data_IF_726686926283
#
_entry.id   IF_726686926283
#
_cell.length_a   1.000
_cell.length_b   1.000
_cell.length_c   1.000
_cell.angle_alpha   90.00
_cell.angle_beta   90.00
_cell.angle_gamma   90.00
#
_symmetry.space_group_name_H-M   'P 1'
#
loop_
_entity.id
_entity.type
_entity.pdbx_description
1 polymer ?
#
# COMPACT_ATOMS: atom_id res chain seq x y z
N UNK A 1 -19.15 -7.38 -4.07
CA UNK A 1 -19.37 -6.43 -3.46
C UNK A 1 -17.84 -5.50 -2.67
N UNK A 2 -17.50 -4.13 -3.07
CA UNK A 2 -16.30 -3.84 -2.84
C UNK A 2 -16.11 -4.19 -1.02
N UNK A 3 -15.24 -4.33 -0.59
CA UNK A 3 -14.41 -4.36 0.55
C UNK A 3 -13.45 -3.26 0.85
N UNK A 4 -13.93 -2.90 2.25
CA UNK A 4 -13.05 -1.66 2.81
C UNK A 4 -12.02 -2.13 3.98
N UNK A 5 -11.00 -1.77 3.73
CA UNK A 5 -10.10 -1.31 5.17
C UNK A 5 -9.43 -0.30 5.45
N UNK A 6 -8.98 0.00 6.61
CA UNK A 6 -8.40 1.37 7.43
C UNK A 6 -7.14 0.68 7.24
N UNK A 7 -5.68 1.55 7.04
CA UNK A 7 -4.28 1.29 7.43
C UNK A 7 -4.21 2.02 8.86
N UNK A 8 -3.18 0.94 9.48
CA UNK A 8 -2.80 1.19 10.48
C UNK A 8 -2.16 2.03 11.23
N UNK A 9 -1.51 2.82 9.95
CA UNK A 9 0.03 3.77 10.16
C UNK A 9 -1.32 5.77 9.53
N UNK A 10 -2.35 5.32 9.79
CA UNK A 10 -3.46 6.42 9.38
C UNK A 10 -3.51 7.17 10.77
N UNK A 11 -2.90 6.52 12.14
CA UNK A 11 -2.83 6.99 13.35
C UNK A 11 -2.27 6.82 13.98
N UNK A 12 -0.97 7.34 13.54
CA UNK A 12 0.61 7.08 14.53
C UNK A 12 0.92 7.65 15.42
N UNK A 13 0.27 8.68 15.78
CA UNK A 13 0.44 9.04 17.22
C UNK A 13 -0.07 8.37 18.47
N UNK A 14 -1.37 7.32 18.14
CA UNK A 14 -1.90 6.53 19.06
C UNK A 14 -0.72 5.37 19.58
N UNK A 15 -0.89 4.80 20.63
CA UNK A 15 -0.80 3.60 20.92
C UNK A 15 -1.04 2.48 19.78
N UNK A 16 -0.22 1.47 19.46
CA UNK A 16 -0.45 0.47 19.30
C UNK A 16 -1.90 -0.01 18.92
N UNK A 17 -2.40 -0.80 20.24
CA UNK A 17 -3.57 -1.15 20.24
C UNK A 17 -4.46 -0.29 19.71
N UNK A 18 -4.70 1.03 20.83
CA UNK A 18 -5.58 2.44 20.44
C UNK A 18 -5.83 2.15 19.49
N UNK A 19 -5.16 2.25 18.00
CA UNK A 19 -5.39 2.63 16.77
C UNK A 19 -6.13 1.40 16.29
N UNK A 20 -5.66 0.06 16.30
CA UNK A 20 -6.51 -0.98 15.91
C UNK A 20 -7.87 -0.47 16.61
N UNK A 21 -8.20 -0.37 17.63
CA UNK A 21 -9.24 -0.57 17.95
C UNK A 21 -10.27 0.86 18.06
N UNK A 22 -9.61 1.88 17.23
CA UNK A 22 -9.92 2.98 16.67
C UNK A 22 -10.70 2.96 15.13
N UNK A 23 -9.26 2.06 14.52
CA UNK A 23 -9.89 1.47 13.15
C UNK A 23 -11.50 0.60 13.30
N UNK A 24 -11.62 -0.48 14.04
CA UNK A 24 -12.54 -0.87 14.33
C UNK A 24 -13.96 0.24 14.59
N UNK A 25 -13.47 0.94 15.85
CA UNK A 25 -14.53 1.62 15.93
C UNK A 25 -15.42 2.83 15.07
N UNK A 26 -14.62 3.24 14.19
CA UNK A 26 -15.01 3.64 12.68
C UNK A 26 -15.76 2.54 11.64
N UNK A 27 -15.47 1.64 12.16
CA UNK A 27 -16.81 0.65 11.75
C UNK A 27 -16.08 -0.50 10.49
N UNK A 28 -14.31 -0.55 10.63
CA UNK A 28 -13.74 -1.41 9.96
C UNK A 28 -13.92 -2.89 10.38
N UNK A 29 -13.55 -3.77 9.79
CA UNK A 29 -13.26 -5.22 9.93
C UNK A 29 -11.71 -5.59 9.73
N UNK A 30 -11.26 -4.94 8.71
CA UNK A 30 -9.89 -5.11 8.25
C UNK A 30 -8.85 -3.69 8.42
N UNK A 31 -7.85 -4.65 8.36
CA UNK A 31 -6.40 -3.28 8.64
C UNK A 31 -5.70 -3.77 7.39
N UNK A 32 -5.07 -2.92 7.24
CA UNK A 32 -3.37 -3.11 6.65
C UNK A 32 -2.26 -2.90 7.48
N UNK A 33 -1.26 -3.36 7.44
CA UNK A 33 -0.55 -3.65 8.15
C UNK A 33 0.74 -2.87 8.00
N UNK A 34 0.92 -1.35 8.24
CA UNK A 34 2.32 -0.73 7.77
C UNK A 34 3.46 -1.86 8.39
N UNK A 35 4.45 -2.31 7.55
CA UNK A 35 5.51 -2.51 8.20
C UNK A 35 6.98 -1.91 7.94
N UNK A 36 6.73 -0.58 8.62
CA UNK A 36 7.80 0.73 8.24
C UNK A 36 8.79 0.73 9.58
N UNK A 37 10.10 1.00 8.74
CA UNK A 37 10.95 1.92 10.06
C UNK A 37 10.39 2.82 10.88
N UNK A 38 9.38 3.70 10.51
CA UNK A 38 8.79 4.78 10.94
C UNK A 38 7.29 5.35 10.77
N UNK A 39 6.69 5.89 11.43
CA UNK A 39 4.99 6.22 11.42
C UNK A 39 4.46 5.43 11.37
N UNK A 40 4.43 3.76 12.02
CA UNK A 40 3.48 2.79 11.87
C UNK A 40 4.39 2.32 13.29
N UNK A 41 2.82 1.31 13.63
CA UNK A 41 3.15 0.90 14.93
C UNK A 41 3.31 -0.84 14.87
N UNK A 42 3.85 -1.06 13.54
CA UNK A 42 4.44 -2.52 13.41
C UNK A 42 5.91 -2.29 12.86
N UNK A 43 7.20 -2.96 13.71
CA UNK A 43 8.31 -2.66 12.90
C UNK A 43 8.96 -3.79 12.09
N UNK A 44 9.49 -3.47 10.88
CA UNK A 44 10.39 -4.82 10.22
C UNK A 44 11.75 -4.91 11.47
N UNK A 45 12.05 -4.19 11.91
CA UNK A 45 13.38 -4.45 13.03
C UNK A 45 12.35 -5.05 13.94
N UNK A 46 11.88 -4.65 14.82
CA UNK A 46 11.33 -6.08 16.15
C UNK A 46 11.41 -7.53 15.29
N UNK A 47 10.15 -7.24 14.34
CA UNK A 47 10.08 -8.44 13.87
C UNK A 47 11.42 -9.63 13.22
N UNK A 48 12.24 -9.01 12.21
CA UNK A 48 13.44 -9.19 12.72
C UNK A 48 14.41 -10.04 13.81
N UNK A 49 14.44 -9.24 15.11
CA UNK A 49 14.87 -9.67 16.12
C UNK A 49 14.52 -10.16 16.66
N UNK A 50 12.56 -10.74 16.74
CA UNK A 50 12.31 -11.60 17.89
C UNK A 50 10.76 -12.16 16.99
N UNK A 51 11.26 -13.11 15.49
CA UNK A 51 10.08 -12.98 14.76
C UNK A 51 8.28 -13.84 15.62
N UNK A 52 9.17 -14.86 16.22
CA UNK A 52 7.75 -15.60 17.17
C UNK A 52 7.39 -14.82 17.98
N UNK A 53 7.43 -14.07 18.91
CA UNK A 53 6.71 -13.64 19.95
C UNK A 53 6.81 -12.10 19.74
N UNK A 54 7.11 -11.48 18.41
CA UNK A 54 6.44 -10.11 17.70
C UNK A 54 5.26 -10.74 16.79
N UNK A 55 5.30 -12.17 16.03
CA UNK A 55 3.83 -12.61 15.10
C UNK A 55 2.75 -12.87 16.46
N UNK A 56 3.12 -13.51 17.78
CA UNK A 56 2.56 -13.76 18.29
C UNK A 56 1.49 -12.65 19.33
N UNK A 57 2.59 -11.61 19.48
CA UNK A 57 1.96 -10.46 19.75
C UNK A 57 0.81 -9.76 18.67
N UNK A 58 1.01 -9.67 17.48
CA UNK A 58 0.44 -9.30 16.54
C UNK A 58 -1.11 -9.99 16.31
N UNK A 59 -0.69 -11.53 16.54
CA UNK A 59 -1.84 -11.92 16.13
C UNK A 59 -3.29 -11.65 17.70
N UNK A 60 -2.67 -11.85 18.44
CA UNK A 60 -3.45 -11.25 20.09
C UNK A 60 -3.91 -9.74 20.11
N UNK A 61 -2.97 -8.80 19.44
CA UNK A 61 -3.69 -7.56 19.17
C UNK A 61 -4.41 -7.46 18.02
N UNK A 62 -4.61 -8.02 16.89
CA UNK A 62 -5.74 -7.99 15.93
C UNK A 62 -6.92 -8.35 16.39
N UNK A 63 -6.57 -9.95 17.03
CA UNK A 63 -7.73 -10.51 17.84
C UNK A 63 -8.84 -9.78 19.16
N UNK A 64 -7.66 -9.15 20.16
CA UNK A 64 -8.43 -8.28 21.09
C UNK A 64 -9.25 -7.28 20.41
N UNK A 65 -8.47 -6.20 19.30
CA UNK A 65 -9.31 -5.29 18.52
C UNK A 65 -10.51 -5.97 17.27
N UNK A 66 -10.90 -7.31 17.79
CA UNK A 66 -11.29 -7.93 16.58
C UNK A 66 -11.59 -7.40 14.66
N UNK A 67 -10.06 -7.55 14.33
CA UNK A 67 -9.66 -6.62 13.11
C UNK A 67 -9.14 -8.47 12.37
N UNK A 68 -8.77 -8.39 10.77
CA UNK A 68 -8.38 -8.84 10.08
C UNK A 68 -7.32 -8.47 9.59
N UNK A 69 -6.55 -8.79 9.00
CA UNK A 69 -5.31 -8.40 8.13
C UNK A 69 -5.79 -8.42 6.63
N UNK A 70 -5.91 -6.94 6.22
CA UNK A 70 -6.25 -7.12 4.43
C UNK A 70 -4.94 -7.05 4.07
N UNK A 71 -3.91 -5.88 3.97
CA UNK A 71 -2.71 -6.44 3.71
C UNK A 71 -1.64 -6.12 4.35
N UNK A 72 -0.31 -6.34 4.36
CA UNK A 72 0.87 -6.43 4.89
C UNK A 72 1.88 -5.33 3.98
N UNK A 73 1.94 -4.17 4.34
CA UNK A 73 3.08 -3.36 3.44
C UNK A 73 3.99 -3.22 4.11
N UNK A 74 5.25 -3.40 3.20
CA UNK A 74 6.38 -3.53 3.96
C UNK A 74 7.23 -2.25 3.03
N UNK A 75 8.36 -1.55 4.25
CA UNK A 75 9.47 -0.96 4.10
C UNK A 75 10.06 -1.15 4.72
N UNK A 76 11.33 -1.23 4.38
CA UNK A 76 12.42 -2.03 5.04
C UNK A 76 13.62 -0.64 5.68
N UNK A 77 13.39 0.65 4.54
CA UNK A 77 14.37 1.93 4.85
C UNK A 77 13.13 2.85 5.57
N UNK A 78 13.97 3.96 6.10
CA UNK A 78 13.27 4.86 6.71
C UNK A 78 12.79 5.75 5.42
N UNK A 79 13.00 5.90 4.38
CA UNK A 79 12.08 6.17 3.08
C UNK A 79 12.71 5.11 2.05
N UNK A 80 11.96 5.42 0.95
CA UNK A 80 12.02 4.45 -0.08
C UNK A 80 13.20 4.73 -0.74
N UNK A 81 14.53 4.67 -0.75
CA UNK A 81 15.34 5.09 -1.46
C UNK A 81 16.94 4.17 -0.24
N UNK A 82 16.44 4.45 1.32
CA UNK A 82 17.02 3.37 1.96
C UNK A 82 16.94 1.69 2.03
N UNK A 83 17.87 1.11 1.59
CA UNK A 83 17.46 -0.04 1.31
C UNK A 83 16.35 -0.28 0.34
N UNK A 84 16.43 0.08 -0.55
CA UNK A 84 15.33 -0.04 -1.62
C UNK A 84 15.74 -1.49 -2.05
N UNK A 85 14.62 -2.26 -2.53
CA UNK A 85 14.42 -2.92 -3.27
C UNK A 85 15.02 -3.59 -4.28
N UNK A 86 15.97 -2.60 -5.18
CA UNK A 86 17.10 -2.38 -6.16
C UNK A 86 18.41 -2.36 -5.30
N UNK A 87 18.46 -1.63 -4.31
CA UNK A 87 19.76 -1.32 -3.95
C UNK A 87 20.90 -1.83 -4.46
N UNK A 88 22.04 -1.21 -4.86
CA UNK A 88 23.48 -1.23 -5.82
C UNK A 88 24.09 -2.91 -4.85
N UNK A 89 24.20 -2.60 -3.45
CA UNK A 89 24.84 -3.71 -2.81
C UNK A 89 24.00 -4.97 -2.94
N UNK A 90 24.57 -5.81 -3.39
CA UNK A 90 24.16 -7.10 -3.44
C UNK A 90 24.53 -7.57 -1.54
N UNK A 91 25.22 -7.34 -1.17
CA UNK A 91 25.14 -7.96 0.70
C UNK A 91 23.32 -7.12 1.08
N UNK A 92 23.44 -5.70 1.16
CA UNK A 92 21.86 -5.28 1.52
C UNK A 92 20.71 -5.72 0.94
N UNK A 93 20.84 -6.12 -0.42
CA UNK A 93 19.67 -7.11 -1.22
C UNK A 93 19.32 -8.42 -0.74
N UNK A 94 20.42 -8.63 -0.20
CA UNK A 94 20.44 -10.33 0.58
C UNK A 94 19.79 -10.00 1.78
N UNK A 95 20.14 -8.98 2.67
CA UNK A 95 19.44 -8.70 4.49
C UNK A 95 18.16 -8.12 3.68
N UNK A 96 18.12 -7.38 2.73
CA UNK A 96 16.47 -7.07 2.58
C UNK A 96 15.38 -8.44 2.28
N UNK A 97 16.03 -9.51 1.66
CA UNK A 97 15.58 -10.36 1.47
C UNK A 97 14.88 -11.50 2.76
N UNK A 98 16.01 -11.07 3.38
CA UNK A 98 15.53 -11.80 4.86
C UNK A 98 14.62 -11.11 5.38
N UNK A 99 14.65 -9.95 5.21
CA UNK A 99 13.30 -9.12 6.19
C UNK A 99 12.27 -9.44 5.36
N UNK A 100 12.25 -9.68 4.27
CA UNK A 100 11.16 -9.69 3.54
C UNK A 100 10.32 -11.22 3.71
N UNK A 101 11.46 -11.91 4.32
CA UNK A 101 10.92 -13.41 4.17
C UNK A 101 10.06 -13.16 5.37
N UNK A 102 10.51 -12.23 6.75
CA UNK A 102 10.15 -12.36 8.01
C UNK A 102 8.86 -11.81 7.59
N UNK A 103 8.64 -10.76 6.84
CA UNK A 103 7.40 -10.30 6.47
C UNK A 103 6.35 -11.18 6.05
N UNK A 104 6.74 -11.90 4.92
CA UNK A 104 5.80 -13.13 4.51
C UNK A 104 5.53 -14.12 5.05
N UNK A 105 6.04 -14.15 6.03
CA UNK A 105 5.90 -15.58 7.54
C UNK A 105 4.78 -14.48 8.63
N UNK A 106 4.91 -13.71 8.50
CA UNK A 106 3.78 -12.62 9.52
C UNK A 106 2.90 -12.35 8.47
N UNK A 107 2.91 -12.32 7.49
CA UNK A 107 1.48 -12.49 6.29
C UNK A 107 0.79 -13.47 6.66
N UNK A 108 1.13 -14.72 6.34
CA UNK A 108 0.88 -16.02 6.31
C UNK A 108 -0.02 -16.20 7.64
N UNK A 109 0.83 -15.76 8.75
CA UNK A 109 0.98 -16.21 10.25
C UNK A 109 -0.89 -15.15 10.60
N UNK A 110 -0.68 -14.47 10.11
CA UNK A 110 -2.37 -13.32 10.17
C UNK A 110 -3.35 -13.48 9.10
N UNK A 111 -3.20 -14.73 8.42
CA UNK A 111 -4.38 -15.24 7.72
C UNK A 111 -4.25 -14.03 6.69
N UNK A 112 -3.15 -12.80 6.03
CA UNK A 112 -3.47 -12.00 5.16
C UNK A 112 -2.84 -13.13 3.58
N UNK A 113 -3.44 -12.69 2.79
CA UNK A 113 -3.29 -13.15 1.68
C UNK A 113 -2.98 -12.09 0.33
N UNK A 114 -2.43 -11.12 1.04
CA UNK A 114 -1.74 -10.14 0.18
C UNK A 114 -0.56 -9.29 1.31
N UNK A 115 0.65 -9.12 0.09
CA UNK A 115 1.77 -8.57 0.78
C UNK A 115 2.35 -7.40 -0.54
N UNK A 116 2.45 -6.05 -0.03
CA UNK A 116 2.71 -4.76 -0.80
C UNK A 116 4.32 -4.76 -0.36
N UNK A 117 4.94 -4.11 -1.27
CA UNK A 117 6.12 -3.86 -0.83
C UNK A 117 6.28 -2.23 -2.18
N UNK A 118 7.97 -1.81 -2.33
CA UNK A 118 8.13 -0.54 -3.07
C UNK A 118 9.01 -1.38 -4.34
N UNK A 119 8.76 -0.76 -5.20
CA UNK A 119 9.12 -1.31 -6.67
C UNK A 119 11.07 -0.78 -6.70
N UNK A 120 11.58 -0.18 -5.96
CA UNK A 120 12.40 -0.11 -6.11
C UNK A 120 13.08 1.68 -6.40
N UNK A 121 14.31 2.35 -6.31
CA UNK A 121 14.52 3.73 -6.80
C UNK A 121 15.66 3.92 -8.21
N UNK A 122 16.03 5.61 -8.68
CA UNK A 122 16.97 5.15 -9.15
C UNK A 122 17.83 5.70 -8.65
N UNK A 123 18.88 4.81 -8.54
CA UNK A 123 20.55 5.11 -8.03
C UNK A 123 21.49 6.33 -8.88
N UNK A 124 21.66 7.25 -8.30
CA UNK A 124 22.63 8.27 -9.21
C UNK A 124 24.15 7.47 -9.21
N UNK A 125 24.55 6.34 -8.82
CA UNK A 125 25.83 5.58 -9.17
C UNK A 125 25.54 4.63 -10.36
N UNK A 126 24.21 4.29 -10.87
CA UNK A 126 23.80 3.28 -11.56
C UNK A 126 23.37 4.07 -12.85
N UNK A 127 23.71 3.48 -14.01
CA UNK A 127 22.92 3.31 -15.26
C UNK A 127 21.40 3.32 -15.22
N UNK A 128 20.23 3.85 -15.44
CA UNK A 128 19.03 3.80 -15.39
C UNK A 128 18.59 2.63 -15.58
N UNK A 129 18.97 1.46 -16.91
CA UNK A 129 18.59 0.38 -16.71
C UNK A 129 18.79 -0.45 -16.20
N UNK A 130 19.82 -0.44 -15.26
CA UNK A 130 20.95 -1.42 -14.52
C UNK A 130 19.84 -1.37 -13.18
N UNK A 131 19.49 -0.08 -13.31
CA UNK A 131 18.47 0.12 -11.67
C UNK A 131 16.97 -1.07 -11.98
N UNK A 132 16.56 -0.46 -12.86
CA UNK A 132 15.10 -1.36 -14.03
C UNK A 132 15.33 -3.05 -13.97
N UNK A 133 16.74 -3.06 -14.12
CA UNK A 133 17.11 -4.69 -14.75
C UNK A 133 16.85 -5.08 -13.11
N UNK A 134 17.38 -5.05 -11.78
CA UNK A 134 17.83 -5.22 -10.56
C UNK A 134 16.01 -5.21 -9.55
N UNK A 135 15.19 -4.30 -10.13
CA UNK A 135 14.62 -3.54 -9.67
C UNK A 135 13.41 -4.92 -9.85
N UNK A 136 13.28 -5.92 -11.49
CA UNK A 136 12.62 -6.82 -11.91
C UNK A 136 13.17 -7.97 -11.63
N UNK A 137 14.22 -8.59 -11.56
CA UNK A 137 14.77 -9.61 -10.65
C UNK A 137 14.46 -9.61 -9.25
N UNK A 138 14.55 -8.49 -8.13
CA UNK A 138 13.92 -8.22 -7.03
C UNK A 138 12.53 -8.66 -6.96
N UNK A 139 11.88 -7.85 -7.88
CA UNK A 139 10.61 -8.55 -7.70
C UNK A 139 9.63 -9.35 -8.11
N UNK A 140 10.34 -10.14 -9.27
CA UNK A 140 10.36 -11.52 -9.62
C UNK A 140 10.56 -12.80 -8.93
N UNK A 141 11.24 -12.25 -7.48
CA UNK A 141 11.98 -13.17 -6.75
C UNK A 141 10.95 -13.06 -5.67
N UNK A 142 10.36 -11.78 -5.19
CA UNK A 142 9.41 -11.27 -3.98
C UNK A 142 7.78 -12.08 -4.57
N UNK A 143 7.72 -11.88 -5.89
CA UNK A 143 6.49 -13.05 -6.46
C UNK A 143 6.26 -14.21 -6.28
N UNK A 144 7.53 -14.93 -6.44
CA UNK A 144 8.18 -16.20 -6.34
C UNK A 144 7.76 -16.90 -5.02
N UNK A 145 8.42 -16.34 -3.80
CA UNK A 145 8.37 -16.73 -2.93
C UNK A 145 6.86 -16.54 -2.20
N UNK A 146 6.04 -15.47 -2.54
CA UNK A 146 4.85 -15.02 -2.07
C UNK A 146 4.22 -16.06 -2.80
N UNK A 147 4.02 -16.54 -3.82
CA UNK A 147 3.17 -17.64 -4.77
C UNK A 147 3.58 -18.68 -3.96
N UNK A 148 4.82 -19.15 -3.61
CA UNK A 148 5.01 -20.39 -2.82
C UNK A 148 4.04 -20.45 -1.73
N UNK A 149 3.68 -19.24 -1.24
CA UNK A 149 2.95 -19.12 0.51
C UNK A 149 2.09 -18.97 0.19
N UNK A 150 1.29 -18.98 -1.02
CA UNK A 150 -0.33 -18.40 -1.59
C UNK A 150 -0.52 -17.46 -1.12
N UNK A 151 0.31 -16.52 -1.03
CA UNK A 151 -0.04 -15.05 -1.13
C UNK A 151 -0.03 -13.81 -2.55
N UNK A 152 -0.78 -13.08 -2.56
CA UNK A 152 -0.40 -12.24 -3.67
C UNK A 152 0.71 -10.96 -3.40
N UNK A 153 1.48 -10.98 -4.06
CA UNK A 153 2.54 -10.14 -4.59
C UNK A 153 2.14 -8.96 -5.11
N UNK A 154 2.23 -7.21 -4.42
CA UNK A 154 2.18 -6.57 -5.24
C UNK A 154 3.24 -5.01 -4.99
N UNK A 155 3.23 -4.32 -5.56
CA UNK A 155 4.00 -3.00 -5.56
C UNK A 155 3.28 -1.95 -5.62
N UNK A 156 3.59 -0.66 -4.68
CA UNK A 156 2.68 0.11 -4.93
C UNK A 156 3.64 1.24 -5.83
N UNK A 157 3.04 1.72 -7.31
CA UNK A 157 4.12 3.05 -8.00
C UNK A 157 3.75 4.21 -6.82
N UNK A 158 5.24 4.35 -6.28
CA UNK A 158 5.44 5.73 -5.56
C UNK A 158 5.87 6.67 -6.07
N UNK A 159 5.87 7.94 -5.71
CA UNK A 159 7.06 8.87 -5.68
C UNK A 159 8.10 8.99 -4.97
N UNK A 160 8.78 9.24 -6.16
CA UNK A 160 10.34 9.09 -5.90
C UNK A 160 10.45 7.55 -6.68
N UNK A 161 10.09 6.42 -7.06
CA UNK A 161 10.20 5.47 -7.12
C UNK A 161 10.59 5.66 -9.05
N UNK A 162 10.98 4.11 -9.07
CA UNK A 162 11.18 4.24 -10.67
C UNK A 162 9.96 3.65 -11.42
N UNK A 163 8.42 3.98 -10.76
CA UNK A 163 7.18 3.21 -10.99
C UNK A 163 6.25 5.05 -10.29
N UNK A 164 7.01 6.04 -10.59
CA UNK A 164 6.52 6.92 -9.95
C UNK A 164 5.32 7.62 -11.60
N UNK A 165 5.33 7.60 -12.53
CA UNK A 165 4.46 7.57 -13.43
C UNK A 165 3.31 6.76 -13.77
N UNK A 166 2.39 6.91 -14.69
CA UNK A 166 1.87 5.58 -15.17
C UNK A 166 2.09 5.00 -16.42
N UNK A 167 2.92 5.80 -17.30
CA UNK A 167 4.42 5.00 -18.28
C UNK A 167 5.07 4.43 -17.90
N UNK A 168 5.74 4.76 -16.52
CA UNK A 168 6.53 4.15 -16.20
C UNK A 168 6.45 2.99 -15.12
N UNK A 169 5.10 3.15 -14.79
CA UNK A 169 4.66 1.95 -14.40
C UNK A 169 4.11 0.64 -14.99
N UNK A 170 3.73 0.99 -15.97
CA UNK A 170 2.89 0.48 -17.50
C UNK A 170 4.77 -0.27 -17.63
N UNK A 171 5.76 0.45 -18.49
CA UNK A 171 6.94 -0.02 -18.58
C UNK A 171 7.24 -1.13 -18.03
N UNK A 172 7.03 -1.03 -16.21
CA UNK A 172 7.90 -2.07 -15.93
C UNK A 172 6.47 -3.23 -15.20
N UNK A 173 5.26 -3.49 -15.26
CA UNK A 173 4.95 -4.16 -15.74
C UNK A 173 4.81 -4.92 -17.16
N UNK A 174 5.06 -4.59 -17.75
CA UNK A 174 5.85 -5.56 -19.09
C UNK A 174 6.92 -6.13 -18.76
N UNK A 175 7.76 -5.73 -18.03
CA UNK A 175 9.25 -6.24 -17.77
C UNK A 175 9.29 -7.45 -16.57
N UNK A 176 8.01 -7.36 -15.55
CA UNK A 176 7.60 -8.29 -15.01
C UNK A 176 6.44 -9.16 -14.94
N UNK A 177 6.29 -10.16 -15.78
CA UNK A 177 4.86 -10.75 -15.72
C UNK A 177 4.28 -10.90 -14.99
N UNK A 178 2.84 -10.92 -14.53
CA UNK A 178 1.98 -11.49 -13.77
C UNK A 178 1.91 -10.59 -12.27
N UNK A 179 2.75 -9.54 -12.21
CA UNK A 179 2.83 -7.82 -11.67
C UNK A 179 1.73 -7.88 -11.53
N UNK A 180 1.03 -7.12 -9.77
CA UNK A 180 -0.16 -6.78 -9.34
C UNK A 180 0.61 -5.23 -8.92
N UNK A 181 -0.73 -4.74 -8.88
CA UNK A 181 -0.41 -3.25 -8.25
C UNK A 181 -1.11 -2.91 -7.03
N UNK A 182 -0.66 -2.32 -5.42
CA UNK A 182 -1.36 -1.87 -4.80
C UNK A 182 -1.49 -0.11 -5.33
N UNK A 183 -2.44 -0.23 -6.32
CA UNK A 183 -2.65 1.33 -6.68
C UNK A 183 -3.46 2.15 -5.83
N UNK A 184 -2.35 3.29 -5.52
CA UNK A 184 -2.93 4.95 -5.08
C UNK A 184 -2.41 5.80 -6.03
N UNK A 185 -4.10 6.23 -6.18
CA UNK A 185 -4.07 7.52 -7.09
C UNK A 185 -3.48 9.16 -6.69
N UNK A 186 -3.35 8.88 -5.64
CA UNK A 186 -2.36 10.26 -5.07
C UNK A 186 -1.05 10.49 -5.43
N UNK A 187 -0.65 9.72 -5.33
CA UNK A 187 0.63 9.79 -5.88
C UNK A 187 1.05 10.60 -7.39
N UNK A 188 -0.02 9.62 -8.60
CA UNK A 188 0.13 10.00 -9.66
C UNK A 188 -0.89 11.60 -10.01
N UNK A 189 -1.55 11.70 -9.26
CA UNK A 189 -3.01 12.68 -9.59
C UNK A 189 -1.50 13.51 -8.61
N UNK A 190 -0.87 13.72 -7.54
CA UNK A 190 -0.03 14.27 -7.08
C UNK A 190 1.10 15.43 -8.44
N UNK A 191 1.74 14.39 -9.15
CA UNK A 191 2.25 14.51 -9.62
C UNK A 191 1.62 15.22 -11.27
N UNK A 192 0.72 15.05 -11.34
CA UNK A 192 -0.63 16.23 -11.94
C UNK A 192 -0.98 15.40 -13.25
N UNK A 193 -0.27 13.80 -13.28
CA UNK A 193 -1.32 13.13 -14.13
C UNK A 193 -3.00 13.19 -13.71
N UNK A 194 -3.79 13.17 -15.16
CA UNK A 194 -4.97 12.79 -14.65
C UNK A 194 -6.00 11.37 -13.96
N UNK A 195 -6.79 11.25 -13.12
CA UNK A 195 -7.59 10.06 -12.85
C UNK A 195 -7.65 9.07 -14.21
N UNK A 196 -8.24 9.88 -15.11
CA UNK A 196 -8.21 9.00 -16.60
C UNK A 196 -7.35 8.14 -17.11
N UNK A 197 -6.21 8.20 -16.91
CA UNK A 197 -4.66 8.12 -17.40
C UNK A 197 -4.58 7.22 -16.03
N UNK A 198 -4.62 7.11 -15.07
CA UNK A 198 -4.28 6.27 -13.73
C UNK A 198 -5.55 5.07 -13.91
N UNK A 199 -6.40 5.44 -14.24
CA UNK A 199 -7.25 4.23 -14.59
C UNK A 199 -6.88 3.19 -15.75
N UNK A 200 -6.01 3.44 -16.64
CA UNK A 200 -5.29 2.33 -17.17
C UNK A 200 -4.79 1.25 -16.69
N UNK A 201 -4.21 1.83 -15.06
CA UNK A 201 -3.34 0.98 -14.01
C UNK A 201 -4.43 -0.14 -13.09
N UNK A 202 -6.01 0.13 -13.73
CA UNK A 202 -6.89 -0.54 -12.80
C UNK A 202 -6.79 -2.44 -13.10
N UNK A 203 -7.22 -2.57 -14.38
CA UNK A 203 -6.67 -4.19 -14.91
C UNK A 203 -5.38 -4.93 -14.14
N UNK A 204 -4.41 -3.95 -12.87
CA UNK A 204 -3.40 -4.48 -12.64
C UNK A 204 -3.34 -4.69 -11.49
N UNK A 205 -4.98 -4.08 -10.58
CA UNK A 205 -4.70 -3.62 -9.26
C UNK A 205 -5.22 -4.89 -8.58
N UNK A 206 -4.66 -5.33 -7.08
CA UNK A 206 -4.85 -6.15 -6.52
C UNK A 206 -5.33 -5.65 -5.14
N UNK A 207 -5.13 -3.93 -4.73
CA UNK A 207 -5.41 -3.71 -3.62
C UNK A 207 -5.46 -1.92 -4.12
N UNK A 208 -6.13 -1.34 -3.35
CA UNK A 208 -6.39 -0.07 -3.89
C UNK A 208 -6.34 0.72 -2.42
N UNK A 209 -5.35 1.76 -2.39
CA UNK A 209 -4.87 2.48 -1.26
C UNK A 209 -6.43 3.93 -2.05
N UNK A 210 -6.70 4.52 -0.55
CA UNK A 210 -7.62 5.49 -1.28
C UNK A 210 -7.81 6.64 -0.06
N UNK A 211 -7.11 7.72 -0.56
CA UNK A 211 -7.08 9.10 0.44
C UNK A 211 -7.67 10.26 -0.70
N UNK A 212 -7.92 11.11 -0.41
CA UNK A 212 -8.05 12.85 -1.36
C UNK A 212 -6.78 12.52 -1.54
N UNK A 213 -6.62 13.59 -2.90
CA UNK A 213 -5.31 14.20 -3.83
C UNK A 213 -6.08 15.02 -4.38
N UNK A 214 -4.79 15.98 -4.85
CA UNK A 214 -4.80 16.99 -5.95
C UNK A 214 -3.77 17.41 -6.47
N UNK A 215 -3.39 17.71 -7.52
CA UNK A 215 -2.29 18.21 -7.90
C UNK A 215 -1.40 19.19 -7.19
N UNK A 216 0.00 19.13 -7.15
CA UNK A 216 1.05 19.29 -6.18
C UNK A 216 0.83 18.86 -4.63
N UNK A 217 -0.59 18.37 -4.53
CA UNK A 217 -0.86 17.38 -3.24
C UNK A 217 -1.19 15.81 -3.12
N UNK A 218 -0.13 15.54 -2.16
CA UNK A 218 -0.36 13.98 -2.49
C UNK A 218 -1.72 13.67 -1.33
N UNK A 219 -1.86 14.54 -0.16
CA UNK A 219 -3.38 13.94 0.25
C UNK A 219 -3.76 15.60 0.55
N UNK A 220 -4.84 15.42 0.65
CA UNK A 220 -6.63 16.50 0.71
C UNK A 220 -7.72 16.15 1.93
N UNK A 221 -8.05 17.10 2.25
CA UNK A 221 -9.64 16.34 2.13
C UNK A 221 -10.43 15.93 1.32
N UNK A 222 -11.41 15.17 1.50
CA UNK A 222 -12.50 15.18 0.78
C UNK A 222 -13.07 16.10 -0.26
N UNK A 223 -13.19 17.39 0.56
CA UNK A 223 -13.72 18.43 -0.49
C UNK A 223 -13.13 18.81 -1.51
N UNK A 224 -11.45 19.15 -1.18
CA UNK A 224 -10.54 19.54 -1.97
C UNK A 224 -9.73 18.52 -3.20
N UNK A 225 -10.85 16.88 -2.92
CA UNK A 225 -10.43 15.85 -3.65
C UNK A 225 -10.55 16.18 -5.34
N UNK A 226 -9.89 15.66 -5.56
CA UNK A 226 -9.13 15.86 -7.39
C UNK A 226 -9.45 14.25 -8.34
N UNK A 227 -9.32 13.62 -7.18
CA UNK A 227 -9.48 12.23 -7.68
C UNK A 227 -11.06 11.65 -8.10
N UNK A 228 -10.98 11.47 -9.72
CA UNK A 228 -12.33 10.62 -9.66
C UNK A 228 -12.45 9.36 -9.20
N UNK A 229 -12.85 8.97 -7.85
CA UNK A 229 -13.73 8.13 -7.66
C UNK A 229 -14.57 7.54 -8.59
N UNK A 230 -15.31 7.75 -8.94
CA UNK A 230 -16.96 7.53 -9.79
C UNK A 230 -15.89 6.42 -10.68
N UNK A 231 -15.53 6.99 -11.33
CA UNK A 231 -14.36 6.28 -12.43
C UNK A 231 -13.82 5.23 -12.25
N UNK A 232 -13.03 5.39 -11.20
CA UNK A 232 -12.25 4.20 -10.45
C UNK A 232 -13.10 3.31 -10.06
N UNK A 233 -14.22 3.36 -9.46
CA UNK A 233 -15.05 2.18 -8.72
C UNK A 233 -16.14 1.57 -9.73
N UNK A 234 -16.38 2.59 -10.94
CA UNK A 234 -16.92 2.02 -12.32
C UNK A 234 -15.83 1.21 -12.99
N UNK A 235 -15.13 1.55 -13.33
CA UNK A 235 -14.03 0.43 -13.76
C UNK A 235 -13.59 -0.59 -12.80
N UNK A 236 -13.16 -0.70 -11.92
CA UNK A 236 -13.13 -1.96 -10.66
C UNK A 236 -14.07 -3.21 -11.19
N UNK A 237 -15.64 -2.75 -10.52
CA UNK A 237 -16.80 -2.97 -10.91
C UNK A 237 -16.36 -3.53 -12.20
N UNK A 238 -16.54 -3.38 -13.93
CA UNK A 238 -16.36 -3.82 -14.95
C UNK A 238 -15.47 -4.93 -14.59
N UNK A 239 -14.20 -5.44 -13.80
CA UNK A 239 -12.76 -5.73 -13.72
C UNK A 239 -13.58 -6.87 -12.56
N UNK A 240 -14.62 -6.78 -12.33
CA UNK A 240 -14.72 -7.85 -11.25
C UNK A 240 -13.75 -7.76 -9.99
N UNK A 241 -12.92 -6.62 -9.81
CA UNK A 241 -12.01 -6.08 -8.52
C UNK A 241 -12.74 -7.11 -7.38
N UNK A 242 -12.08 -7.58 -6.59
CA UNK A 242 -12.30 -8.69 -5.71
C UNK A 242 -11.25 -8.00 -4.03
N UNK A 243 -10.11 -7.16 -4.12
CA UNK A 243 -9.55 -6.70 -3.70
C UNK A 243 -9.91 -5.97 -2.17
N UNK A 244 -9.38 -5.21 -1.95
CA UNK A 244 -9.88 -4.20 -0.93
C UNK A 244 -9.60 -2.61 -1.16
N UNK A 245 -10.76 -1.77 -0.47
CA UNK A 245 -10.48 -0.32 -1.05
C UNK A 245 -9.78 0.34 0.91
N UNK A 246 -8.18 0.62 0.65
CA UNK A 246 -7.95 0.77 1.39
C UNK A 246 -7.56 2.19 2.25
N UNK A 247 -8.35 2.80 2.76
CA UNK A 247 -8.23 4.03 3.48
C UNK A 247 -7.11 4.25 3.77
N UNK A 248 -6.39 5.39 3.58
CA UNK A 248 -5.13 5.73 3.62
C UNK A 248 -4.30 7.07 3.95
N UNK A 249 -5.40 7.57 4.54
CA UNK A 249 -5.08 8.97 5.06
C UNK A 249 -3.40 9.02 6.44
N UNK A 250 -2.75 9.74 5.96
CA UNK A 250 -1.63 9.25 6.50
C UNK A 250 -1.22 10.85 7.48
N UNK A 251 -0.15 10.99 8.69
CA UNK A 251 -0.34 11.56 9.38
C UNK A 251 1.25 12.16 9.52
N UNK A 252 1.95 12.31 8.84
CA UNK A 252 3.18 12.58 8.41
C UNK A 252 3.78 14.04 8.06
N UNK A 253 4.56 14.86 8.26
CA UNK A 253 4.77 16.34 7.77
C UNK A 253 5.26 16.02 6.20
N UNK A 254 5.55 14.94 6.50
CA UNK A 254 6.42 14.82 4.47
C UNK A 254 4.98 15.16 3.72
N UNK A 255 5.27 16.22 2.46
CA UNK A 255 4.03 16.60 1.26
C UNK A 255 3.02 16.85 2.31
N UNK A 256 3.12 17.34 3.64
CA UNK A 256 2.42 18.10 4.21
C UNK A 256 0.89 17.49 4.69
N UNK A 257 1.14 16.07 4.42
CA UNK A 257 0.35 15.26 4.90
C UNK A 257 -0.35 15.54 6.06
N UNK A 258 0.26 16.07 7.32
CA UNK A 258 0.10 16.25 8.39
C UNK A 258 -0.94 17.25 8.92
N UNK A 259 -1.53 17.81 7.47
CA UNK A 259 -2.59 18.97 7.37
C UNK A 259 -4.27 18.84 7.75
N UNK A 260 -4.28 16.97 6.80
CA UNK A 260 -5.65 16.63 6.89
C UNK A 260 -5.98 15.96 8.26
N UNK A 261 -7.43 16.43 8.86
CA UNK A 261 -7.74 15.53 9.83
C UNK A 261 -8.00 13.89 9.36
N UNK A 262 -7.37 13.08 9.98
CA UNK A 262 -7.38 11.94 9.63
C UNK A 262 -8.47 11.30 10.15
N UNK A 263 -9.49 11.70 10.83
CA UNK A 263 -10.38 10.67 11.60
C UNK A 263 -11.67 10.64 10.69
N UNK A 264 -11.46 12.28 10.37
CA UNK A 264 -12.53 13.04 10.02
C UNK A 264 -12.54 12.62 8.89
N UNK A 265 -11.75 12.58 8.05
CA UNK A 265 -11.59 12.67 6.47
C UNK A 265 -11.44 10.88 6.32
N UNK A 266 -11.38 9.94 7.51
CA UNK A 266 -11.33 8.54 6.67
C UNK A 266 -12.90 8.23 7.01
N UNK A 267 -13.48 9.33 7.74
CA UNK A 267 -15.05 8.47 8.00
C UNK A 267 -16.02 9.31 6.63
N UNK A 268 -15.77 10.50 6.32
CA UNK A 268 -16.41 10.94 4.72
C UNK A 268 -15.87 10.53 3.64
N UNK A 269 -14.57 10.39 3.25
CA UNK A 269 -13.97 9.50 2.13
C UNK A 269 -15.11 7.88 2.42
N UNK A 270 -14.90 7.30 3.18
CA UNK A 270 -15.95 6.13 3.30
C UNK A 270 -17.14 6.34 2.77
N UNK A 271 -17.63 7.22 3.46
CA UNK A 271 -19.42 7.35 3.29
C UNK A 271 -19.53 7.99 2.35
N UNK A 272 -18.56 8.71 1.33
CA UNK A 272 -18.55 9.17 -0.39
C UNK A 272 -18.45 7.92 -0.98
N UNK A 273 -17.12 6.76 -1.03
CA UNK A 273 -17.07 5.78 -1.84
C UNK A 273 -18.42 4.73 -1.51
N UNK A 274 -18.89 4.55 -0.38
CA UNK A 274 -19.85 3.43 -0.49
C UNK A 274 -21.46 4.35 -0.83
N UNK A 275 -21.28 5.78 -0.92
CA UNK A 275 -23.07 6.62 -1.92
C UNK A 275 -22.83 6.46 -2.96
N UNK A 276 -21.07 6.38 -3.75
CA UNK A 276 -21.44 6.20 -5.19
C UNK A 276 -21.27 4.78 -5.38
N UNK A 277 -20.96 3.24 -4.50
CA UNK A 277 -20.82 2.22 -5.14
C UNK A 277 -22.51 2.06 -4.92
N UNK A 278 -23.47 2.40 -3.84
CA UNK A 278 -25.02 1.95 -4.37
C UNK A 278 -25.27 2.44 -5.26
N UNK A 279 -24.98 3.63 -5.81
CA UNK A 279 -25.34 4.33 -7.00
C UNK A 279 -25.44 3.43 -8.22
N UNK A 280 -24.13 3.47 -8.67
CA UNK A 280 -23.32 2.06 -9.43
C UNK A 280 -24.27 1.08 -9.68
N UNK A 281 -25.02 0.45 -8.62
CA UNK A 281 -25.08 -0.78 -8.29
C UNK A 281 -26.78 -0.46 -8.07
N UNK A 282 -27.44 0.40 -8.17
CA UNK A 282 -28.87 0.70 -8.73
C UNK A 282 -29.28 1.21 -9.84
N UNK A 283 -28.38 1.58 -10.51
CA UNK A 283 -27.91 1.77 -12.48
C UNK A 283 -27.67 0.63 -12.90
N UNK A 284 -26.64 -0.59 -12.88
CA UNK A 284 -27.34 -1.69 -13.42
C UNK A 284 -28.74 -2.25 -13.25
#
# INVERSE_FOLDING_TARGET
MFKFSCADFTFPVLERTAALKLVKLLGFDHVDIGLFVRSTHFSPIDLQAAPQSYTAQVLQDLDDAELRASDVFVQIGVDPSERAANDPSSDIRIKNREVFLRALELCVAVRCNHLTGLPGVFHSTNARERDLETAAEETAWRMKECACAGVQYSIEPHVGSICEEVESARAFLRRVEGLTLTLDYGHFVMAGESSALVHDLLPFASHIHVRGGAPDRLQTSVEENAIDFTGMLAGLKQLGFDGFLALEYVWVDWNGCNRTDNVSETVLLRRALESQIRRLTEAS
#
